data_IF_575356240392
#
_entry.id   IF_575356240392
#
_cell.length_a   1.000
_cell.length_b   1.000
_cell.length_c   1.000
_cell.angle_alpha   90.00
_cell.angle_beta   90.00
_cell.angle_gamma   90.00
#
_symmetry.space_group_name_H-M   'P 1'
#
loop_
_entity.id
_entity.type
_entity.pdbx_description
1 polymer ?
#
# COMPACT_ATOMS: atom_id res chain seq x y z
N UNK A 1 -9.26 -20.64 4.04
CA UNK A 1 -9.49 -19.73 5.10
C UNK A 1 -8.19 -20.44 6.03
N UNK A 2 -7.41 -19.78 5.96
CA UNK A 2 -5.94 -20.36 6.94
C UNK A 2 -5.98 -20.14 8.34
N UNK A 3 -6.15 -21.39 9.18
CA UNK A 3 -5.69 -20.79 10.73
C UNK A 3 -4.61 -19.91 11.15
N UNK A 4 -5.32 -18.82 11.72
CA UNK A 4 -4.01 -17.57 12.58
C UNK A 4 -3.64 -18.59 13.85
N UNK A 5 -2.73 -18.40 13.76
CA UNK A 5 -1.40 -18.76 14.88
C UNK A 5 -2.14 -18.59 16.03
N UNK A 6 -2.46 -19.42 17.24
CA UNK A 6 -2.98 -18.89 18.08
C UNK A 6 -2.38 -17.51 18.86
N UNK A 7 -2.78 -16.80 19.80
CA UNK A 7 -2.55 -15.71 20.11
C UNK A 7 -2.40 -14.50 19.11
N UNK A 8 -2.28 -14.35 18.11
CA UNK A 8 -2.17 -12.77 17.53
C UNK A 8 -3.98 -12.44 17.39
N UNK A 9 -3.88 -11.29 18.11
CA UNK A 9 -4.87 -10.44 18.57
C UNK A 9 -6.11 -9.82 17.18
N UNK A 10 -6.85 -10.70 17.12
CA UNK A 10 -8.30 -10.25 16.04
C UNK A 10 -8.32 -8.83 15.46
N UNK A 11 -7.79 -7.96 16.98
CA UNK A 11 -8.10 -6.26 17.13
C UNK A 11 -7.01 -5.96 16.38
N UNK A 12 -7.06 -4.86 15.76
CA UNK A 12 -5.82 -3.98 15.44
C UNK A 12 -6.07 -3.01 16.64
N UNK A 13 -4.94 -2.53 17.34
CA UNK A 13 -5.28 -1.50 18.19
C UNK A 13 -4.34 -0.51 17.11
N UNK A 14 -4.94 1.13 16.80
CA UNK A 14 -4.99 2.08 16.07
C UNK A 14 -5.33 2.94 15.61
N UNK A 15 -5.45 3.69 14.82
CA UNK A 15 -6.75 4.69 14.02
C UNK A 15 -6.35 4.18 12.15
N UNK A 16 -7.54 3.68 11.98
CA UNK A 16 -7.31 3.23 10.33
C UNK A 16 -7.73 4.56 9.53
N UNK A 17 -8.68 5.11 10.19
CA UNK A 17 -9.14 6.56 9.58
C UNK A 17 -8.31 7.70 9.95
N UNK A 18 -7.77 8.78 9.76
CA UNK A 18 -7.19 10.04 9.67
C UNK A 18 -8.61 10.96 9.67
N UNK A 19 -8.30 12.43 10.10
CA UNK A 19 -9.56 13.07 9.35
C UNK A 19 -10.02 12.89 8.15
N UNK A 20 -11.40 13.56 7.94
CA UNK A 20 -12.12 12.85 6.30
C UNK A 20 -11.13 13.53 5.62
N UNK A 21 -11.29 12.65 4.33
CA UNK A 21 -10.18 12.98 3.19
C UNK A 21 -10.66 13.95 2.21
N UNK A 22 -10.23 14.93 2.06
CA UNK A 22 -10.58 15.69 0.60
C UNK A 22 -11.32 15.36 -0.35
N UNK A 23 -12.21 15.66 -1.35
CA UNK A 23 -12.83 15.07 -2.23
C UNK A 23 -12.20 14.55 -3.33
N UNK A 24 -10.54 15.40 -3.54
CA UNK A 24 -10.10 14.02 -4.61
C UNK A 24 -9.16 13.02 -4.23
N UNK A 25 -9.10 13.12 -3.16
CA UNK A 25 -8.20 12.19 -2.06
C UNK A 25 -8.85 10.72 -2.29
N UNK A 26 -10.34 11.40 -1.66
CA UNK A 26 -11.50 10.40 -1.69
C UNK A 26 -11.62 9.50 -2.70
N UNK A 27 -11.63 10.72 -3.90
CA UNK A 27 -11.78 9.76 -4.88
C UNK A 27 -10.58 8.92 -5.97
N UNK A 28 -9.70 9.08 -5.82
CA UNK A 28 -8.32 8.89 -5.93
C UNK A 28 -8.49 7.35 -5.49
N UNK A 29 -8.41 6.89 -4.10
CA UNK A 29 -8.41 5.88 -3.35
C UNK A 29 -9.36 5.12 -3.70
N UNK A 30 -11.27 5.67 -4.17
CA UNK A 30 -12.24 4.80 -4.51
C UNK A 30 -12.21 4.58 -6.21
N UNK A 31 -11.26 5.07 -6.87
CA UNK A 31 -11.49 5.19 -8.28
C UNK A 31 -10.19 4.10 -8.56
N UNK A 32 -9.18 4.35 -8.24
CA UNK A 32 -7.43 3.51 -8.49
C UNK A 32 -7.49 2.26 -7.55
N UNK A 33 -7.82 2.37 -6.31
CA UNK A 33 -7.37 1.13 -6.15
C UNK A 33 -8.24 -0.52 -6.20
N UNK A 34 -9.43 -0.20 -6.54
CA UNK A 34 -10.38 -1.41 -6.72
C UNK A 34 -9.32 -1.72 -8.86
N UNK A 35 -9.06 -0.37 -9.43
CA UNK A 35 -9.18 -0.78 -10.74
C UNK A 35 -7.39 -1.20 -10.82
N UNK A 36 -6.90 -1.55 -9.25
CA UNK A 36 -4.95 -1.51 -9.65
C UNK A 36 -5.55 -3.14 -9.09
N UNK A 37 -6.21 -3.86 -8.60
CA UNK A 37 -6.62 -4.87 -8.11
C UNK A 37 -5.49 -5.87 -8.71
N UNK A 38 -4.65 -6.64 -8.12
CA UNK A 38 -3.49 -7.82 -8.60
C UNK A 38 -4.58 -9.18 -8.65
N UNK A 39 -4.95 -9.94 -9.32
CA UNK A 39 -5.08 -10.97 -9.32
C UNK A 39 -3.99 -12.32 -9.08
N UNK A 40 -2.77 -12.33 -9.49
CA UNK A 40 -1.63 -12.88 -9.15
C UNK A 40 -0.30 -12.06 -8.49
N UNK A 41 0.49 -13.14 -8.40
CA UNK A 41 1.60 -12.35 -8.01
C UNK A 41 2.74 -12.15 -9.18
N UNK A 42 2.45 -12.38 -9.71
CA UNK A 42 2.79 -11.81 -11.27
C UNK A 42 4.33 -10.92 -11.57
N UNK A 43 3.55 -9.83 -11.08
CA UNK A 43 4.59 -8.75 -10.59
C UNK A 43 6.00 -8.99 -10.20
N UNK A 44 5.88 -9.87 -9.19
CA UNK A 44 7.30 -10.28 -8.79
C UNK A 44 7.84 -11.11 -9.35
N UNK A 45 8.17 -11.85 -10.39
CA UNK A 45 8.21 -12.89 -11.07
C UNK A 45 9.64 -12.57 -11.19
N UNK A 46 10.36 -13.31 -10.78
CA UNK A 46 11.84 -13.42 -11.64
C UNK A 46 12.68 -11.86 -10.78
N UNK A 47 12.17 -11.17 -9.60
CA UNK A 47 12.43 -10.36 -9.40
C UNK A 47 12.94 -10.62 -7.76
N UNK A 48 14.10 -9.70 -7.27
CA UNK A 48 13.88 -9.62 -5.81
C UNK A 48 12.73 -8.96 -5.10
N UNK A 49 11.74 -9.68 -4.00
CA UNK A 49 11.51 -9.06 -3.89
C UNK A 49 11.08 -8.61 -2.17
N UNK A 50 10.45 -7.09 -2.09
CA UNK A 50 10.82 -6.26 -0.66
C UNK A 50 9.44 -6.24 -0.16
N UNK A 51 9.00 -5.85 1.14
CA UNK A 51 7.83 -5.69 1.79
C UNK A 51 8.35 -4.60 2.43
N UNK A 52 7.62 -3.52 2.37
CA UNK A 52 7.61 -2.07 3.43
C UNK A 52 6.41 -1.58 4.22
N UNK A 53 6.45 -2.24 5.20
CA UNK A 53 5.21 -2.13 6.23
C UNK A 53 5.03 -1.01 7.03
N UNK A 54 3.68 -0.26 6.65
CA UNK A 54 3.88 1.12 7.23
C UNK A 54 4.89 2.33 6.15
N UNK A 55 4.40 1.91 5.02
CA UNK A 55 5.34 3.00 3.99
C UNK A 55 4.81 4.39 4.33
N UNK A 56 4.22 4.79 5.01
CA UNK A 56 3.25 6.39 5.44
C UNK A 56 3.32 7.05 4.53
N UNK A 57 3.71 8.45 3.47
CA UNK A 57 3.25 8.86 2.41
C UNK A 57 4.09 8.24 1.16
N UNK A 58 4.41 7.26 1.47
CA UNK A 58 5.28 6.54 0.15
C UNK A 58 6.54 7.13 -0.52
N UNK A 59 7.48 8.05 -0.09
CA UNK A 59 8.55 8.96 -0.30
C UNK A 59 9.61 7.88 -0.06
N UNK A 60 9.83 7.04 0.22
CA UNK A 60 10.57 6.16 1.14
C UNK A 60 10.39 4.94 -0.22
N UNK A 61 9.33 4.52 -0.30
CA UNK A 61 9.16 3.10 -1.78
C UNK A 61 9.42 3.45 -2.54
N UNK A 62 8.80 4.69 -2.99
CA UNK A 62 9.18 5.39 -4.72
C UNK A 62 10.37 5.63 -5.15
N UNK A 63 11.69 5.92 -3.90
CA UNK A 63 12.56 6.28 -4.25
C UNK A 63 13.28 4.89 -4.34
N UNK A 64 13.07 3.87 -3.25
CA UNK A 64 13.40 2.28 -3.62
C UNK A 64 13.26 2.25 -4.56
N UNK A 65 11.85 2.24 -5.53
CA UNK A 65 11.50 1.45 -6.96
C UNK A 65 12.81 2.40 -7.59
N UNK A 66 12.57 3.90 -7.63
CA UNK A 66 13.73 4.38 -8.67
C UNK A 66 14.92 4.11 -8.12
N UNK A 67 15.61 3.88 -7.47
CA UNK A 67 16.98 2.71 -7.20
C UNK A 67 17.46 1.31 -7.30
N UNK A 68 16.35 1.16 -7.37
CA UNK A 68 16.48 -0.86 -7.73
C UNK A 68 15.12 -1.10 -8.84
N UNK A 69 15.34 -0.58 -9.66
CA UNK A 69 14.91 -0.76 -10.95
C UNK A 69 14.39 -2.30 -11.62
N UNK A 70 15.46 -2.93 -10.84
CA UNK A 70 15.30 -4.77 -11.16
C UNK A 70 14.34 -5.50 -9.23
N UNK A 71 14.10 -5.02 -8.67
CA UNK A 71 13.49 -5.34 -7.43
C UNK A 71 12.22 -5.21 -7.45
N UNK A 72 11.35 -6.01 -6.85
CA UNK A 72 9.76 -5.33 -7.18
C UNK A 72 9.24 -5.31 -5.61
N UNK A 73 8.37 -4.41 -5.20
CA UNK A 73 8.16 -3.69 -4.09
C UNK A 73 6.84 -4.07 -3.66
N UNK A 74 6.46 -4.61 -2.01
CA UNK A 74 5.21 -4.55 -2.21
C UNK A 74 4.98 -3.64 -0.60
N UNK A 75 4.06 -2.61 -0.77
CA UNK A 75 4.14 -1.70 0.57
C UNK A 75 2.79 -1.76 0.80
N UNK A 76 2.37 -1.90 1.84
CA UNK A 76 1.33 -1.91 3.07
C UNK A 76 1.25 -0.68 3.94
N UNK A 77 0.06 0.00 4.05
CA UNK A 77 -0.35 0.86 5.01
C UNK A 77 -1.53 1.01 5.24
N UNK A 78 -1.72 1.29 6.65
CA UNK A 78 -2.82 1.46 7.42
C UNK A 78 -3.82 2.70 7.17
N UNK A 79 -3.54 3.69 7.50
CA UNK A 79 -3.56 4.88 7.57
C UNK A 79 -4.00 5.29 6.00
N UNK A 80 -5.32 5.79 5.67
CA UNK A 80 -5.77 6.64 4.05
C UNK A 80 -4.91 7.13 3.72
N UNK A 81 -4.99 8.44 4.52
CA UNK A 81 -3.80 9.68 4.11
C UNK A 81 -2.64 9.16 3.66
N UNK A 82 -1.96 8.20 4.44
CA UNK A 82 -0.99 7.42 3.89
C UNK A 82 -0.82 6.62 2.03
N UNK A 83 -2.04 5.84 2.09
CA UNK A 83 -1.92 5.63 1.04
C UNK A 83 -2.24 6.44 -0.40
N UNK A 84 -2.86 7.50 0.27
CA UNK A 84 -3.55 8.72 -0.74
C UNK A 84 -2.42 9.37 -1.56
N UNK A 85 -0.97 9.89 -0.57
CA UNK A 85 -0.12 10.10 -0.76
C UNK A 85 0.49 9.62 -1.80
N UNK A 86 1.04 8.87 -2.42
CA UNK A 86 1.57 8.45 -3.36
C UNK A 86 0.98 8.26 -4.90
N UNK A 87 -0.39 7.89 -4.30
CA UNK A 87 -1.36 8.27 -5.29
C UNK A 87 -1.42 9.47 -6.00
N UNK A 88 -1.30 10.28 -5.64
CA UNK A 88 -1.48 11.77 -5.95
C UNK A 88 -0.31 11.43 -7.24
N UNK A 89 1.05 11.21 -6.95
CA UNK A 89 1.89 10.96 -7.66
C UNK A 89 1.97 10.17 -8.74
N UNK A 90 1.76 9.23 -8.57
CA UNK A 90 1.09 8.16 -9.75
C UNK A 90 -0.02 8.29 -10.42
N UNK A 91 -1.06 9.01 -10.15
CA UNK A 91 -1.73 9.35 -11.16
C UNK A 91 -2.24 10.71 -11.44
N UNK A 92 -2.28 10.77 -12.26
CA UNK A 92 -1.98 12.42 -13.07
C UNK A 92 -3.54 12.98 -12.97
#
# INVERSE_FOLDING_TARGET
MGDWPEGVPQRLYGRRRGHKLRPRPDRLIGQTLPAWRFTDTGFAASRPLWLEVGFGGGEHTLALLAAHPETAIIAGEVYETGICSPLTELVP
#
